data_IF_317769735472
#
_entry.id   IF_317769735472
#
_cell.length_a   1.000
_cell.length_b   1.000
_cell.length_c   1.000
_cell.angle_alpha   90.00
_cell.angle_beta   90.00
_cell.angle_gamma   90.00
#
_symmetry.space_group_name_H-M   'P 1'
#
loop_
_entity.id
_entity.type
_entity.pdbx_description
1 polymer ?
#
# COMPACT_ATOMS: atom_id res chain seq x y z
N UNK A 1 8.46 -3.98 31.34
CA UNK A 1 8.00 -4.48 29.59
C UNK A 1 8.77 -4.24 28.63
N UNK A 2 9.61 -5.13 27.66
CA UNK A 2 10.57 -5.01 26.94
C UNK A 2 9.58 -3.93 25.86
N UNK A 3 9.55 -2.74 25.31
CA UNK A 3 8.85 -2.73 24.00
C UNK A 3 10.08 -2.62 23.29
N UNK A 4 9.50 -3.61 22.40
CA UNK A 4 10.32 -3.91 21.07
C UNK A 4 9.89 -2.76 20.09
N UNK A 5 10.90 -1.91 19.44
CA UNK A 5 10.19 -1.16 18.96
C UNK A 5 9.63 -1.19 17.07
N UNK A 6 8.90 -0.58 17.25
CA UNK A 6 7.87 -1.07 16.12
C UNK A 6 8.38 -0.93 15.02
N UNK A 7 9.25 -1.79 14.21
CA UNK A 7 10.05 -1.15 13.01
C UNK A 7 8.91 -1.10 11.70
N UNK A 8 8.53 -0.44 10.87
CA UNK A 8 7.43 -0.53 9.64
C UNK A 8 8.80 -1.41 8.66
N UNK A 9 7.63 -2.30 8.03
CA UNK A 9 8.16 -2.92 6.82
C UNK A 9 7.10 -2.56 5.40
N UNK A 10 7.84 -2.76 4.73
CA UNK A 10 7.48 -2.52 3.28
C UNK A 10 8.04 -2.91 1.82
N UNK A 11 7.60 -3.44 0.70
CA UNK A 11 8.21 -4.01 -0.07
C UNK A 11 8.97 -3.14 -1.04
N UNK A 12 9.98 -3.19 -1.47
CA UNK A 12 11.12 -2.42 -2.39
C UNK A 12 10.54 -2.22 -4.14
N UNK A 13 9.67 -1.46 -4.62
CA UNK A 13 9.37 -1.52 -5.87
C UNK A 13 10.23 -0.72 -6.58
N UNK A 14 10.86 -0.67 -7.53
CA UNK A 14 12.22 -0.12 -8.49
C UNK A 14 10.78 1.16 -9.17
N UNK A 15 11.74 2.50 -9.56
CA UNK A 15 11.15 3.45 -10.09
C UNK A 15 11.26 2.70 -11.64
N UNK A 16 10.00 3.67 -12.24
CA UNK A 16 9.61 3.55 -13.49
C UNK A 16 10.42 4.71 -14.79
N UNK A 17 11.53 4.40 -15.22
CA UNK A 17 11.49 5.29 -16.37
C UNK A 17 11.18 5.55 -17.60
N UNK A 18 10.41 6.53 -17.77
CA UNK A 18 10.02 6.88 -19.80
C UNK A 18 10.49 6.73 -20.54
N UNK A 19 12.13 7.55 -19.62
CA UNK A 19 12.74 7.66 -20.78
C UNK A 19 13.43 6.32 -22.48
N UNK A 20 13.84 5.76 -20.86
CA UNK A 20 14.27 4.19 -21.24
C UNK A 20 13.19 2.34 -21.41
N UNK A 21 11.96 3.00 -20.93
CA UNK A 21 10.93 2.36 -21.25
C UNK A 21 11.56 0.70 -20.22
N UNK A 22 12.27 1.50 -19.10
CA UNK A 22 13.24 0.03 -17.95
C UNK A 22 12.85 1.09 -16.81
N UNK A 23 12.99 -0.21 -15.74
CA UNK A 23 13.28 -0.05 -14.56
C UNK A 23 14.55 0.60 -14.12
N UNK A 24 14.60 1.08 -12.83
CA UNK A 24 15.78 2.37 -11.97
C UNK A 24 15.40 1.96 -10.79
N UNK A 25 16.80 1.53 -10.35
CA UNK A 25 16.94 1.55 -8.80
C UNK A 25 16.83 2.47 -8.34
N UNK A 26 16.26 3.27 -7.18
CA UNK A 26 16.05 4.60 -7.00
C UNK A 26 15.81 4.75 -5.33
N UNK A 27 16.67 4.84 -4.42
CA UNK A 27 16.62 4.70 -2.91
C UNK A 27 15.36 5.41 -2.32
N UNK A 28 14.50 4.39 -1.50
CA UNK A 28 13.24 5.08 -0.40
C UNK A 28 13.55 6.01 0.25
N UNK A 29 15.26 6.02 0.84
CA UNK A 29 15.92 7.14 2.09
C UNK A 29 16.14 7.90 1.68
N UNK A 30 15.21 8.99 2.67
CA UNK A 30 15.56 10.33 2.77
C UNK A 30 16.44 10.86 3.45
N UNK A 31 17.43 11.68 3.12
CA UNK A 31 18.45 11.92 3.95
C UNK A 31 17.94 12.67 5.85
N UNK A 32 18.58 12.26 6.40
CA UNK A 32 18.00 12.73 8.31
C UNK A 32 16.43 12.15 8.46
N UNK A 33 16.35 11.22 7.80
CA UNK A 33 15.23 10.61 8.25
C UNK A 33 15.34 9.61 8.95
N UNK A 34 14.33 9.77 10.56
CA UNK A 34 14.82 9.03 12.03
C UNK A 34 14.51 7.69 12.14
N UNK A 35 12.84 7.39 11.97
CA UNK A 35 12.01 6.09 11.17
C UNK A 35 12.69 5.69 10.34
N UNK A 36 13.44 4.89 9.78
CA UNK A 36 13.68 4.19 8.27
C UNK A 36 12.77 3.22 8.58
N UNK A 37 12.32 3.09 7.81
CA UNK A 37 11.71 2.00 7.30
C UNK A 37 12.14 0.85 6.54
N UNK A 38 11.59 -0.59 7.39
CA UNK A 38 12.50 -1.24 6.63
C UNK A 38 12.01 -1.95 5.17
N UNK A 39 12.67 -2.27 4.12
CA UNK A 39 12.41 -2.27 2.97
C UNK A 39 12.63 -3.79 2.06
N UNK A 40 12.16 -4.49 2.28
CA UNK A 40 12.10 -6.38 1.77
C UNK A 40 12.30 -6.19 0.30
N UNK A 41 13.32 -6.34 -0.10
CA UNK A 41 13.53 -7.02 -1.93
C UNK A 41 13.42 -8.36 -2.10
N UNK A 42 12.51 -8.33 -2.79
CA UNK A 42 12.45 -9.73 -3.87
C UNK A 42 12.74 -10.41 -4.62
N UNK A 43 14.16 -9.95 -4.99
CA UNK A 43 14.85 -10.13 -5.41
C UNK A 43 16.02 -11.32 -5.05
N UNK A 44 15.51 -11.52 -3.59
CA UNK A 44 15.80 -12.99 -2.43
C UNK A 44 15.28 -12.75 -1.28
N UNK A 45 15.19 -13.90 -1.19
CA UNK A 45 14.29 -14.46 0.17
C UNK A 45 15.11 -13.83 1.44
N UNK A 46 14.44 -13.16 1.93
CA UNK A 46 15.02 -12.58 3.18
C UNK A 46 15.65 -11.34 2.69
N UNK A 47 15.51 -10.66 1.48
CA UNK A 47 16.99 -10.15 1.45
C UNK A 47 15.75 -8.11 1.52
N UNK A 48 16.47 -7.52 2.59
CA UNK A 48 16.12 -5.97 2.18
C UNK A 48 17.24 -5.03 2.80
N UNK A 49 16.93 -3.90 3.40
CA UNK A 49 17.62 -2.85 3.15
C UNK A 49 16.67 -1.75 4.48
N UNK A 50 17.78 -1.21 5.56
CA UNK A 50 16.99 -0.48 6.49
C UNK A 50 17.75 0.79 6.32
N UNK A 51 18.33 1.02 5.43
CA UNK A 51 19.62 2.13 5.23
C UNK A 51 19.84 2.95 4.08
N UNK A 52 20.06 3.78 3.72
CA UNK A 52 20.73 4.07 2.32
C UNK A 52 21.82 3.54 1.86
N UNK A 53 22.74 3.48 2.75
CA UNK A 53 24.06 2.24 2.95
C UNK A 53 23.74 0.85 2.61
N UNK A 54 23.06 0.20 3.32
CA UNK A 54 22.53 -1.09 2.72
C UNK A 54 21.79 -1.23 1.64
N UNK A 55 20.99 -0.13 1.18
CA UNK A 55 20.63 -0.08 -0.26
C UNK A 55 21.45 -0.04 -1.14
N UNK A 56 22.28 0.86 -1.34
CA UNK A 56 23.68 1.11 -1.77
C UNK A 56 24.62 -0.42 -2.47
N UNK A 57 24.54 -0.92 -1.12
CA UNK A 57 25.21 -2.45 -1.27
C UNK A 57 24.82 -3.19 -1.69
N UNK A 58 23.30 -3.45 -1.52
CA UNK A 58 22.22 -4.24 -1.97
C UNK A 58 21.86 -4.47 -3.63
N UNK A 59 22.17 -2.79 -4.38
CA UNK A 59 21.84 -2.98 -5.80
C UNK A 59 22.70 -3.36 -6.29
N UNK A 60 23.90 -3.29 -5.80
CA UNK A 60 25.48 -3.82 -6.56
C UNK A 60 25.13 -5.27 -6.72
N UNK A 61 24.59 -5.81 -5.61
CA UNK A 61 24.48 -7.43 -6.00
C UNK A 61 23.92 -7.83 -7.38
N UNK A 62 24.52 -9.11 -8.02
CA UNK A 62 24.31 -9.30 -8.93
C UNK A 62 22.52 -10.21 -8.96
N UNK A 63 22.51 -10.30 -8.22
CA UNK A 63 20.94 -11.04 -7.85
C UNK A 63 20.24 -9.77 -7.90
N UNK A 64 20.34 -8.85 -7.74
CA UNK A 64 19.40 -7.89 -7.42
C UNK A 64 19.75 -7.11 -9.15
N UNK A 65 20.30 -6.97 -9.85
CA UNK A 65 20.76 -6.35 -11.25
C UNK A 65 20.03 -7.30 -12.11
N UNK A 66 19.94 -8.69 -11.80
CA UNK A 66 19.15 -9.33 -12.79
C UNK A 66 17.59 -9.26 -12.44
N UNK A 67 17.76 -9.24 -11.28
CA UNK A 67 15.83 -9.06 -10.44
C UNK A 67 15.30 -7.37 -11.51
N UNK A 68 16.03 -6.41 -11.31
CA UNK A 68 15.68 -5.36 -12.27
C UNK A 68 15.60 -5.62 -13.58
N UNK A 69 16.26 -6.35 -13.91
CA UNK A 69 16.57 -6.51 -15.67
C UNK A 69 15.09 -7.13 -15.83
N UNK A 70 14.26 -8.11 -15.12
CA UNK A 70 13.36 -9.33 -15.70
C UNK A 70 12.20 -8.61 -14.58
N UNK A 71 12.19 -7.60 -14.05
CA UNK A 71 11.05 -6.84 -12.99
C UNK A 71 10.01 -6.77 -13.71
N UNK A 72 9.72 -6.11 -14.89
CA UNK A 72 8.92 -5.93 -16.13
C UNK A 72 7.92 -6.97 -15.87
N UNK A 73 9.02 -8.60 -16.39
CA UNK A 73 8.02 -9.64 -16.79
C UNK A 73 7.97 -10.01 -15.56
N UNK A 74 7.92 -10.21 -14.99
CA UNK A 74 7.46 -11.51 -13.45
C UNK A 74 7.14 -10.24 -12.54
N UNK A 75 7.45 -9.37 -12.39
CA UNK A 75 6.74 -8.26 -11.31
C UNK A 75 5.59 -7.45 -10.90
N UNK A 76 6.16 -6.32 -12.37
CA UNK A 76 5.21 -5.65 -12.75
C UNK A 76 3.74 -5.84 -13.23
N UNK A 77 3.40 -6.47 -12.69
CA UNK A 77 1.89 -7.00 -13.07
C UNK A 77 1.10 -6.96 -11.78
N UNK A 78 1.96 -7.53 -10.89
CA UNK A 78 1.86 -8.52 -9.33
C UNK A 78 1.56 -7.17 -8.95
N UNK A 79 2.41 -6.82 -9.02
CA UNK A 79 2.36 -5.06 -7.84
C UNK A 79 1.37 -4.38 -8.49
N UNK A 80 0.69 -3.95 -10.09
CA UNK A 80 -0.20 -3.05 -10.76
C UNK A 80 -1.38 -3.83 -9.93
N UNK A 81 -1.49 -4.82 -9.95
CA UNK A 81 -2.89 -5.34 -9.33
C UNK A 81 -3.02 -5.25 -7.93
N UNK A 82 -2.05 -5.29 -7.15
CA UNK A 82 -1.88 -5.60 -5.84
C UNK A 82 -1.97 -3.69 -5.20
N UNK A 83 -1.78 -3.20 -6.26
CA UNK A 83 -1.78 -1.44 -5.97
C UNK A 83 -3.61 -1.90 -6.23
N UNK A 84 -3.94 -1.40 -7.17
CA UNK A 84 -5.54 -1.62 -7.46
C UNK A 84 -6.30 -2.72 -7.01
N UNK A 85 -6.27 -3.30 -6.05
CA UNK A 85 -6.73 -4.37 -4.80
C UNK A 85 -6.78 -3.15 -3.70
N UNK A 86 -5.77 -2.92 -3.47
CA UNK A 86 -5.83 -1.92 -1.92
C UNK A 86 -6.57 -0.25 -2.43
N UNK A 87 -6.58 0.21 -3.45
CA UNK A 87 -7.63 1.16 -4.10
C UNK A 87 -9.17 0.36 -4.00
N UNK A 88 -9.54 -0.57 -4.69
CA UNK A 88 -10.96 -0.96 -4.48
C UNK A 88 -11.00 -1.23 -2.74
N UNK A 89 -10.27 -2.12 -2.37
CA UNK A 89 -10.98 -2.36 -0.92
C UNK A 89 -11.31 -0.76 -0.13
N UNK A 90 -10.36 0.37 -0.26
CA UNK A 90 -10.73 1.69 -0.04
C UNK A 90 -12.16 2.10 -0.49
N UNK A 91 -12.42 1.89 -1.60
CA UNK A 91 -13.38 2.63 -2.72
C UNK A 91 -14.55 1.61 -2.04
N UNK A 92 -14.34 0.81 -1.41
CA UNK A 92 -15.43 -0.24 -0.48
C UNK A 92 -15.91 -0.02 0.33
N UNK A 93 -14.67 0.17 1.34
CA UNK A 93 -15.20 0.70 2.72
C UNK A 93 -15.76 2.26 2.69
N UNK A 94 -15.61 3.05 1.30
CA UNK A 94 -16.24 4.23 1.61
C UNK A 94 -17.68 4.22 1.30
N UNK A 95 -18.17 3.08 0.08
CA UNK A 95 -19.04 3.43 -0.33
C UNK A 95 -20.16 2.04 1.15
N UNK A 96 -19.74 1.25 1.63
CA UNK A 96 -20.10 0.84 2.53
C UNK A 96 -20.48 1.58 3.61
N UNK A 97 -19.77 2.36 4.54
CA UNK A 97 -19.73 3.87 5.20
C UNK A 97 -21.05 4.89 4.17
N UNK A 98 -20.85 4.91 3.23
CA UNK A 98 -22.05 5.88 2.86
C UNK A 98 -23.61 4.97 2.47
N UNK A 99 -23.49 3.42 2.45
CA UNK A 99 -24.80 3.03 2.76
C UNK A 99 -25.04 3.26 4.23
N UNK A 100 -24.40 2.70 5.12
CA UNK A 100 -25.02 2.75 6.49
C UNK A 100 -25.56 4.17 7.00
N UNK A 101 -25.19 5.25 6.30
CA UNK A 101 -25.45 6.72 6.74
C UNK A 101 -27.09 6.50 6.26
N UNK A 102 -26.92 6.19 5.00
CA UNK A 102 -28.43 6.13 4.12
C UNK A 102 -29.34 5.61 4.49
N UNK A 103 -28.92 3.77 5.52
CA UNK A 103 -29.86 3.71 5.87
C UNK A 103 -30.56 3.98 7.52
N UNK A 104 -29.40 4.76 7.86
CA UNK A 104 -29.77 5.36 9.44
C UNK A 104 -30.40 6.50 9.02
N UNK A 105 -30.70 6.71 7.87
CA UNK A 105 -31.63 8.34 7.52
C UNK A 105 -32.91 7.52 7.16
N UNK A 106 -32.91 6.66 6.46
CA UNK A 106 -34.02 5.76 6.01
C UNK A 106 -34.74 5.43 7.19
N UNK A 107 -34.23 4.85 8.15
CA UNK A 107 -34.82 4.38 9.06
C UNK A 107 -35.42 5.34 10.57
N UNK A 108 -34.29 6.16 10.30
CA UNK A 108 -35.53 7.54 11.17
C UNK A 108 -36.61 8.42 10.38
N UNK A 109 -36.54 8.56 9.06
CA UNK A 109 -37.73 8.68 8.24
C UNK A 109 -39.05 8.28 8.39
N UNK A 110 -38.65 6.65 8.01
CA UNK A 110 -39.90 5.68 8.58
C UNK A 110 -40.28 5.63 9.94
N UNK A 111 -39.55 6.05 11.33
CA UNK A 111 -39.74 6.13 12.61
C UNK A 111 -40.71 6.98 12.66
N UNK A 112 -40.40 7.99 11.95
CA UNK A 112 -41.13 9.50 12.19
C UNK A 112 -42.48 9.40 11.53
N UNK A 113 -42.31 9.32 10.05
CA UNK A 113 -43.64 8.53 9.30
C UNK A 113 -44.66 7.33 10.01
N UNK A 114 -44.13 6.83 10.66
CA UNK A 114 -45.34 5.48 11.36
C UNK A 114 -45.22 6.41 12.66
N UNK A 115 -44.55 7.23 12.88
CA UNK A 115 -45.27 7.77 14.50
C UNK A 115 -46.12 9.16 13.19
N UNK A 116 -46.47 9.69 12.93
CA UNK A 116 -47.04 10.54 12.51
C UNK A 116 -48.34 9.96 12.18
N UNK A 117 -48.30 8.71 11.58
CA UNK A 117 -49.75 8.22 11.43
C UNK A 117 -50.31 7.83 12.47
N UNK A 118 -50.97 7.39 13.25
CA UNK A 118 -50.82 6.78 14.97
C UNK A 118 -51.31 8.24 15.53
N UNK A 119 -50.83 9.45 15.15
CA UNK A 119 -51.48 10.79 16.06
C UNK A 119 -53.01 11.48 14.96
N UNK A 120 -53.23 10.61 13.89
CA UNK A 120 -54.61 11.28 12.99
C UNK A 120 -55.68 9.98 13.35
N UNK A 121 -55.74 8.98 14.04
CA UNK A 121 -56.82 8.05 14.64
C UNK A 121 -57.01 8.38 16.08
#
# INVERSE_FOLDING_TARGET
>A
MNILAKIDHDIYIPFFDENNDSFVDKSPYKKYQRNCIHYECRCKAGSGFYNNQSFKQHIQSKTHKDYISNYKKYYKQIDDMSKLLKEKDIEIELCKRKINRLENKLEQIENIYNNELFYDC
#
